data_IF_340422317588
#
_entry.id   IF_340422317588
#
_cell.length_a   1.000
_cell.length_b   1.000
_cell.length_c   1.000
_cell.angle_alpha   90.00
_cell.angle_beta   90.00
_cell.angle_gamma   90.00
#
_symmetry.space_group_name_H-M   'P 1'
#
loop_
_entity.id
_entity.type
_entity.pdbx_description
1 polymer ?
#
# COMPACT_ATOMS: atom_id res chain seq x y z
N UNK A 1 -8.64 63.94 -54.03
CA UNK A 1 -7.42 65.07 -53.09
C UNK A 1 -6.54 63.98 -52.45
N UNK A 2 -5.59 63.91 -52.28
CA UNK A 2 -4.24 62.79 -51.94
C UNK A 2 -4.41 62.69 -50.40
N UNK A 3 -3.96 61.57 -49.98
CA UNK A 3 -3.91 61.33 -48.23
C UNK A 3 -2.61 61.61 -47.88
N UNK A 4 -2.68 62.22 -46.22
CA UNK A 4 -2.02 62.47 -45.30
C UNK A 4 -0.93 61.30 -44.94
N UNK A 5 0.28 61.56 -44.82
CA UNK A 5 1.02 60.25 -44.56
C UNK A 5 1.10 59.80 -42.74
N UNK A 6 0.98 58.92 -42.65
CA UNK A 6 0.90 57.50 -41.53
C UNK A 6 2.04 58.86 -40.47
N UNK A 7 2.10 58.69 -39.49
CA UNK A 7 2.91 59.45 -38.85
C UNK A 7 3.93 57.64 -38.23
N UNK A 8 4.94 57.30 -38.38
CA UNK A 8 5.52 56.18 -38.09
C UNK A 8 6.35 56.97 -36.91
N UNK A 9 6.41 56.03 -35.51
CA UNK A 9 6.68 56.41 -34.35
C UNK A 9 8.71 56.28 -34.54
N UNK A 10 9.32 57.71 -34.11
CA UNK A 10 10.30 58.16 -33.92
C UNK A 10 10.90 57.67 -33.48
N UNK A 11 11.99 56.71 -33.14
CA UNK A 11 13.25 55.96 -32.13
C UNK A 11 13.55 57.34 -31.15
N UNK A 12 13.28 57.19 -30.18
CA UNK A 12 13.97 57.99 -29.02
C UNK A 12 15.44 57.63 -28.97
N UNK A 13 16.28 58.68 -29.36
CA UNK A 13 17.97 58.49 -29.12
C UNK A 13 18.21 59.30 -28.31
N UNK A 14 19.14 58.22 -27.17
CA UNK A 14 19.70 59.21 -25.81
C UNK A 14 21.11 59.81 -26.51
N UNK A 15 21.38 60.82 -25.91
CA UNK A 15 22.59 61.64 -26.50
C UNK A 15 23.47 61.65 -25.18
N UNK A 16 24.57 62.36 -24.77
CA UNK A 16 25.49 62.23 -23.71
C UNK A 16 26.87 63.27 -24.20
N UNK A 17 26.96 64.81 -23.51
CA UNK A 17 27.32 65.88 -23.18
C UNK A 17 28.81 65.21 -23.66
N UNK A 18 30.11 65.31 -24.33
CA UNK A 18 31.18 65.35 -24.21
C UNK A 18 31.75 66.33 -23.55
N UNK A 19 32.31 66.07 -22.85
CA UNK A 19 33.59 67.60 -22.10
C UNK A 19 34.50 67.99 -22.93
N UNK A 20 35.03 67.13 -23.80
CA UNK A 20 36.31 66.95 -24.54
C UNK A 20 35.86 68.35 -25.97
N UNK A 21 34.92 67.29 -26.34
CA UNK A 21 34.32 68.09 -27.82
C UNK A 21 33.23 68.69 -27.47
N UNK A 22 32.69 69.30 -26.66
CA UNK A 22 31.62 70.48 -26.14
C UNK A 22 30.10 70.37 -27.05
N UNK A 23 30.24 68.65 -27.11
CA UNK A 23 29.02 68.68 -28.15
C UNK A 23 28.47 66.98 -27.58
N UNK A 24 27.13 67.38 -28.07
CA UNK A 24 26.48 66.45 -27.42
C UNK A 24 26.45 65.32 -28.72
N UNK A 25 26.96 63.97 -28.30
CA UNK A 25 27.45 62.54 -28.72
C UNK A 25 25.38 61.93 -28.83
N UNK A 26 25.09 61.16 -29.94
CA UNK A 26 24.77 59.94 -29.82
C UNK A 26 25.38 58.98 -29.08
N UNK A 27 24.71 57.94 -27.83
CA UNK A 27 24.72 56.91 -27.30
C UNK A 27 24.27 55.71 -27.82
N UNK A 28 25.73 55.15 -28.51
CA UNK A 28 25.61 54.09 -29.42
C UNK A 28 26.24 53.21 -28.50
N UNK A 29 24.88 52.01 -27.39
CA UNK A 29 25.27 50.76 -27.25
C UNK A 29 25.72 50.04 -28.23
N UNK A 30 26.90 49.60 -28.47
CA UNK A 30 27.82 48.47 -28.83
C UNK A 30 27.33 47.21 -28.91
N UNK A 31 27.12 46.89 -30.12
CA UNK A 31 26.03 44.96 -30.27
C UNK A 31 26.95 44.46 -28.93
N UNK A 32 27.75 44.05 -28.81
CA UNK A 32 28.58 43.09 -27.33
C UNK A 32 28.24 43.54 -26.07
N UNK A 33 27.94 44.89 -26.03
CA UNK A 33 27.28 45.15 -24.47
C UNK A 33 25.75 44.50 -24.84
N UNK A 34 24.91 44.91 -25.85
CA UNK A 34 23.94 44.57 -25.62
C UNK A 34 23.66 42.86 -25.68
N UNK A 35 24.64 42.24 -26.46
CA UNK A 35 24.51 40.96 -26.40
C UNK A 35 24.71 39.96 -24.94
N UNK A 36 25.79 41.12 -24.32
CA UNK A 36 26.05 40.74 -22.79
C UNK A 36 24.76 41.12 -21.94
N UNK A 37 24.44 41.80 -21.46
CA UNK A 37 23.07 42.26 -21.32
C UNK A 37 22.31 40.77 -21.50
N UNK A 38 21.94 40.36 -22.40
CA UNK A 38 20.48 39.39 -22.98
C UNK A 38 21.26 38.09 -22.01
N UNK A 39 22.34 37.78 -22.51
CA UNK A 39 22.77 36.34 -21.85
C UNK A 39 23.10 36.61 -20.49
N UNK A 40 23.27 37.99 -20.14
CA UNK A 40 23.18 38.04 -18.25
C UNK A 40 21.39 37.33 -17.75
N UNK A 41 20.57 38.15 -18.71
CA UNK A 41 19.19 38.13 -18.19
C UNK A 41 18.94 36.23 -18.57
N UNK A 42 19.30 35.88 -19.33
CA UNK A 42 19.29 34.20 -19.67
C UNK A 42 19.36 33.42 -18.45
N UNK A 43 20.81 33.87 -17.98
CA UNK A 43 21.72 33.06 -17.08
C UNK A 43 20.70 32.97 -15.83
N UNK A 44 20.45 34.62 -15.63
CA UNK A 44 19.89 34.73 -14.15
C UNK A 44 18.23 34.19 -14.56
N UNK A 45 17.79 33.89 -15.55
CA UNK A 45 16.35 33.51 -15.43
C UNK A 45 16.18 31.57 -15.64
N UNK A 46 17.69 31.14 -15.99
CA UNK A 46 17.73 29.45 -16.01
C UNK A 46 18.01 29.14 -14.49
N UNK A 47 18.81 30.52 -13.64
CA UNK A 47 19.55 29.72 -12.24
C UNK A 47 18.12 30.11 -11.60
N UNK A 48 17.43 31.33 -11.69
CA UNK A 48 16.44 31.21 -10.84
C UNK A 48 15.28 30.47 -11.28
N UNK A 49 14.50 29.99 -12.40
CA UNK A 49 14.28 28.47 -12.70
C UNK A 49 14.86 27.42 -11.88
N UNK A 50 16.08 26.99 -11.78
CA UNK A 50 16.69 25.56 -11.14
C UNK A 50 16.67 26.13 -9.95
N UNK A 51 16.17 27.03 -9.17
CA UNK A 51 16.08 27.29 -7.90
C UNK A 51 14.61 26.98 -7.26
N UNK A 52 14.17 27.46 -8.40
CA UNK A 52 12.63 27.49 -7.88
C UNK A 52 12.29 25.64 -7.99
N UNK A 53 12.37 25.08 -9.10
CA UNK A 53 12.55 23.70 -9.72
C UNK A 53 13.35 22.74 -8.71
N UNK A 54 13.87 23.05 -7.73
CA UNK A 54 14.94 22.22 -7.03
C UNK A 54 14.38 22.09 -5.36
N UNK A 55 13.39 23.47 -5.28
CA UNK A 55 13.33 23.95 -3.69
C UNK A 55 11.17 23.11 -4.26
N UNK A 56 10.52 23.10 -5.54
CA UNK A 56 9.33 22.48 -5.79
C UNK A 56 9.20 21.05 -5.60
N UNK A 57 10.50 20.63 -6.08
CA UNK A 57 10.27 19.26 -6.39
C UNK A 57 11.11 17.97 -4.69
N UNK A 58 11.29 19.26 -3.65
CA UNK A 58 12.03 18.59 -2.41
C UNK A 58 10.86 18.67 -1.43
N UNK A 59 9.42 20.00 -1.22
CA UNK A 59 9.00 19.98 -0.65
C UNK A 59 7.76 19.79 -0.84
N UNK A 60 7.21 19.54 -2.38
CA UNK A 60 6.09 18.75 -2.75
C UNK A 60 6.23 17.88 -3.43
N UNK A 61 5.66 16.75 -2.63
CA UNK A 61 5.33 15.32 -2.99
C UNK A 61 5.11 15.31 -4.41
N UNK A 62 5.59 14.44 -5.15
CA UNK A 62 4.73 14.10 -6.64
C UNK A 62 3.28 13.56 -6.33
N UNK A 63 2.32 13.91 -7.27
CA UNK A 63 1.04 13.70 -7.79
C UNK A 63 1.53 12.02 -7.18
N UNK A 64 2.05 11.59 -8.15
CA UNK A 64 2.47 9.89 -8.18
C UNK A 64 2.39 9.87 -6.94
N UNK A 65 3.74 10.55 -5.76
CA UNK A 65 3.88 9.40 -4.53
C UNK A 65 2.88 9.93 -3.27
N UNK A 66 2.19 10.63 -3.67
CA UNK A 66 1.42 10.89 -2.75
C UNK A 66 -0.45 9.64 -2.85
N UNK A 67 -0.17 9.73 -3.87
CA UNK A 67 -1.72 8.38 -4.69
C UNK A 67 -1.03 7.20 -4.03
N UNK A 68 0.54 6.96 -3.96
CA UNK A 68 0.95 5.63 -3.98
C UNK A 68 1.04 5.56 -2.34
N UNK A 69 0.97 6.71 -1.58
CA UNK A 69 1.21 6.21 -0.41
C UNK A 69 -0.03 6.74 -0.09
N UNK A 70 -1.24 7.15 -0.30
CA UNK A 70 -2.54 6.51 0.11
C UNK A 70 -3.11 5.34 -0.47
N UNK A 71 -2.53 4.80 -1.20
CA UNK A 71 -2.77 3.29 -1.48
C UNK A 71 -2.45 2.46 -0.72
N UNK A 72 -1.28 2.43 -0.22
CA UNK A 72 -0.08 1.63 0.81
C UNK A 72 -1.06 1.75 1.86
N UNK A 73 -1.53 3.42 2.90
CA UNK A 73 -2.23 3.42 3.85
C UNK A 73 -3.48 2.06 3.98
N UNK A 74 -3.81 2.72 2.60
CA UNK A 74 -5.23 1.95 2.66
C UNK A 74 -5.56 0.30 2.59
N UNK A 75 -4.60 -0.50 1.59
CA UNK A 75 -3.85 -1.36 1.84
C UNK A 75 -3.61 -2.20 3.08
N UNK A 76 -2.87 -1.36 3.70
CA UNK A 76 -2.26 -1.79 5.13
C UNK A 76 -3.46 -1.58 5.79
N UNK A 77 -4.56 -0.71 5.81
CA UNK A 77 -5.74 -0.74 6.87
C UNK A 77 -6.75 -2.38 6.36
N UNK A 78 -6.92 -2.41 5.45
CA UNK A 78 -7.53 -3.55 4.45
C UNK A 78 -6.86 -4.81 5.20
N UNK A 79 -5.87 -4.57 5.54
CA UNK A 79 -4.68 -5.91 5.53
C UNK A 79 -5.13 -6.44 7.34
N UNK A 80 -5.08 -5.07 7.92
CA UNK A 80 -5.23 -5.39 9.47
C UNK A 80 -6.74 -5.86 9.30
N UNK A 81 -7.85 -5.13 9.16
CA UNK A 81 -9.34 -5.80 8.78
C UNK A 81 -9.39 -7.42 8.67
N UNK A 82 -8.54 -7.52 7.98
CA UNK A 82 -8.99 -9.15 7.55
C UNK A 82 -7.98 -10.19 8.25
N UNK A 83 -6.82 -9.37 8.89
CA UNK A 83 -6.22 -10.03 9.98
C UNK A 83 -7.21 -10.26 11.12
N UNK A 84 -7.73 -8.98 12.01
CA UNK A 84 -8.35 -8.88 13.30
C UNK A 84 -9.35 -10.38 12.85
N UNK A 85 -10.29 -10.11 11.30
CA UNK A 85 -11.12 -11.38 11.15
C UNK A 85 -11.02 -12.67 11.12
N UNK A 86 -9.75 -13.01 10.60
CA UNK A 86 -9.54 -14.46 10.69
C UNK A 86 -8.47 -14.70 12.37
N UNK A 87 -8.39 -13.50 13.06
CA UNK A 87 -8.25 -14.11 14.39
C UNK A 87 -9.76 -14.16 15.29
N UNK A 88 -11.13 -13.79 15.03
CA UNK A 88 -11.90 -13.71 15.45
C UNK A 88 -12.38 -15.21 15.34
N UNK A 89 -12.05 -15.74 13.59
CA UNK A 89 -12.46 -16.87 12.98
C UNK A 89 -11.82 -18.32 14.16
N UNK A 90 -10.30 -17.74 14.25
CA UNK A 90 -10.11 -18.46 14.94
C UNK A 90 -10.17 -18.90 16.62
N UNK A 91 -10.73 -17.94 17.33
CA UNK A 91 -11.45 -17.98 18.80
C UNK A 91 -12.33 -18.76 18.74
N UNK A 92 -13.54 -18.61 17.72
CA UNK A 92 -14.54 -19.49 17.16
C UNK A 92 -14.41 -20.63 17.16
N UNK A 93 -13.42 -21.04 16.40
CA UNK A 93 -12.54 -22.22 15.98
C UNK A 93 -12.45 -23.43 17.20
N UNK A 94 -11.34 -22.57 18.49
CA UNK A 94 -11.06 -22.60 19.67
C UNK A 94 -12.69 -22.91 20.27
N UNK A 95 -13.02 -22.40 20.83
CA UNK A 95 -14.65 -22.55 21.30
C UNK A 95 -15.44 -24.03 20.69
N UNK A 96 -15.06 -24.28 19.40
CA UNK A 96 -16.10 -25.39 18.91
C UNK A 96 -15.41 -26.67 18.91
N UNK A 97 -13.69 -26.74 19.03
CA UNK A 97 -13.22 -27.20 19.40
C UNK A 97 -12.63 -27.96 21.50
N UNK A 98 -13.10 -26.77 21.93
CA UNK A 98 -13.52 -26.97 23.16
C UNK A 98 -14.62 -28.15 23.55
N UNK A 99 -15.99 -27.08 22.18
CA UNK A 99 -17.10 -27.85 22.91
C UNK A 99 -17.62 -29.16 22.77
N UNK A 100 -16.77 -29.36 21.31
CA UNK A 100 -16.83 -30.92 21.13
C UNK A 100 -15.91 -32.17 22.11
N UNK A 101 -14.66 -31.29 22.75
CA UNK A 101 -13.96 -32.46 23.75
C UNK A 101 -14.46 -32.17 24.67
N UNK A 102 -15.32 -31.41 25.82
CA UNK A 102 -15.44 -31.25 26.78
C UNK A 102 -17.48 -31.33 27.38
N UNK A 103 -18.12 -31.27 26.25
CA UNK A 103 -19.65 -31.23 26.16
C UNK A 103 -20.05 -32.65 25.50
N UNK A 104 -19.57 -32.94 24.13
CA UNK A 104 -20.06 -33.65 23.05
C UNK A 104 -19.40 -35.08 23.81
N UNK A 105 -18.00 -34.89 23.44
CA UNK A 105 -17.19 -36.56 23.83
C UNK A 105 -17.55 -37.20 25.19
N UNK A 106 -17.33 -35.80 25.98
CA UNK A 106 -17.83 -36.41 27.50
C UNK A 106 -19.13 -36.98 27.86
N UNK A 107 -20.15 -36.32 26.89
CA UNK A 107 -21.89 -36.78 27.21
C UNK A 107 -21.68 -38.40 26.53
N UNK A 108 -20.78 -38.56 25.65
CA UNK A 108 -20.65 -40.19 25.14
C UNK A 108 -19.72 -40.71 26.27
N UNK A 109 -18.86 -40.11 26.30
CA UNK A 109 -17.61 -41.42 26.98
C UNK A 109 -16.54 -41.42 25.98
N UNK A 110 -16.31 -40.48 25.42
CA UNK A 110 -15.29 -40.90 23.90
C UNK A 110 -14.29 -40.17 24.46
N UNK A 111 -13.20 -40.71 23.82
CA UNK A 111 -11.88 -39.93 24.68
C UNK A 111 -11.94 -38.63 23.70
N UNK A 112 -11.42 -37.67 24.17
CA UNK A 112 -11.06 -36.10 23.43
C UNK A 112 -10.00 -36.16 22.11
N UNK A 113 -10.33 -35.13 21.24
CA UNK A 113 -8.79 -35.51 20.22
C UNK A 113 -8.15 -34.62 20.93
N UNK A 114 -7.10 -35.14 21.14
CA UNK A 114 -5.32 -34.56 21.62
C UNK A 114 -5.03 -33.33 20.48
N UNK A 115 -4.61 -32.42 21.11
CA UNK A 115 -4.19 -31.30 19.86
C UNK A 115 -2.84 -31.21 19.48
N UNK A 116 -1.99 -32.43 19.94
CA UNK A 116 -1.16 -32.88 18.66
C UNK A 116 -1.33 -33.60 17.87
N UNK A 117 -2.87 -34.61 17.47
CA UNK A 117 -2.86 -35.01 16.33
C UNK A 117 -3.66 -33.85 15.39
N UNK A 118 -3.98 -32.51 15.64
CA UNK A 118 -4.50 -31.73 15.18
C UNK A 118 -2.97 -30.99 14.37
N UNK A 119 -2.21 -31.08 15.60
CA UNK A 119 -0.95 -30.39 14.86
C UNK A 119 0.29 -30.76 14.66
N UNK A 120 0.12 -32.69 14.54
CA UNK A 120 1.34 -32.87 14.06
C UNK A 120 1.38 -32.93 12.11
N UNK A 121 -0.44 -33.16 11.48
CA UNK A 121 -0.59 -32.99 10.38
C UNK A 121 -0.58 -31.61 9.71
N UNK A 122 -0.98 -30.47 10.65
CA UNK A 122 -0.01 -29.12 9.73
C UNK A 122 1.40 -29.16 10.16
N UNK A 123 2.40 -29.55 11.12
CA UNK A 123 3.83 -29.59 11.03
C UNK A 123 4.15 -30.40 9.68
N UNK A 124 4.03 -31.47 9.08
CA UNK A 124 4.23 -32.13 8.02
C UNK A 124 3.88 -31.46 6.55
N UNK A 125 2.99 -30.74 6.96
CA UNK A 125 2.40 -29.87 5.46
C UNK A 125 3.38 -28.14 5.42
N UNK A 126 3.86 -27.59 6.65
CA UNK A 126 4.12 -26.35 7.07
C UNK A 126 5.89 -26.95 6.05
N UNK A 127 6.34 -27.76 6.62
CA UNK A 127 7.61 -28.24 5.58
C UNK A 127 7.75 -28.65 4.86
N UNK A 128 6.60 -28.59 3.96
CA UNK A 128 6.60 -28.27 2.32
C UNK A 128 6.81 -26.91 2.07
N UNK A 129 6.22 -26.17 2.63
CA UNK A 129 5.97 -24.62 2.30
C UNK A 129 6.91 -23.76 2.24
N UNK A 130 7.96 -24.00 3.63
CA UNK A 130 9.32 -23.40 3.86
C UNK A 130 10.26 -23.05 2.94
N UNK A 131 9.99 -23.84 1.45
CA UNK A 131 11.20 -23.98 0.07
C UNK A 131 10.81 -22.90 -0.62
N UNK A 132 10.18 -22.32 -0.15
CA UNK A 132 9.79 -20.87 -1.52
C UNK A 132 10.20 -19.64 -0.45
N UNK A 133 11.18 -18.79 -0.73
CA UNK A 133 11.26 -17.50 -1.19
C UNK A 133 10.65 -16.59 -0.04
N UNK A 134 11.16 -15.91 0.98
CA UNK A 134 10.38 -14.73 1.98
C UNK A 134 11.67 -13.56 1.26
N UNK A 135 10.41 -12.55 0.76
CA UNK A 135 10.63 -11.75 0.91
C UNK A 135 9.82 -10.11 0.38
N UNK A 136 9.41 -9.48 1.96
CA UNK A 136 8.42 -8.62 1.53
C UNK A 136 6.75 -9.20 1.78
N UNK A 137 6.63 -10.15 1.82
CA UNK A 137 5.55 -11.05 1.71
C UNK A 137 5.28 -12.05 2.80
N UNK A 138 5.94 -11.73 4.01
CA UNK A 138 5.71 -12.05 5.22
C UNK A 138 4.54 -11.79 6.22
N UNK A 139 4.18 -10.50 6.14
CA UNK A 139 2.96 -10.44 6.59
C UNK A 139 1.55 -11.25 5.63
N UNK A 140 1.35 -11.21 4.37
CA UNK A 140 0.65 -12.21 3.27
C UNK A 140 0.52 -13.60 4.16
N UNK A 141 2.18 -14.27 3.81
CA UNK A 141 2.39 -15.67 3.95
C UNK A 141 1.56 -16.16 5.12
N UNK A 142 1.90 -14.87 6.56
CA UNK A 142 1.64 -15.45 7.73
C UNK A 142 -0.22 -15.65 7.72
N UNK A 143 -0.73 -14.43 7.00
CA UNK A 143 -2.01 -14.74 7.18
C UNK A 143 -2.43 -15.52 5.77
N UNK A 144 -1.97 -16.33 4.62
CA UNK A 144 -2.18 -17.13 4.11
C UNK A 144 -2.03 -18.59 5.20
N UNK A 145 -0.85 -18.33 6.03
CA UNK A 145 -0.82 -19.91 7.01
C UNK A 145 -1.50 -20.10 7.97
N UNK A 146 -2.46 -18.61 8.43
CA UNK A 146 -3.22 -18.89 10.05
C UNK A 146 -4.53 -19.56 8.67
N UNK A 147 -4.71 -18.53 7.54
CA UNK A 147 -6.34 -19.17 7.01
C UNK A 147 -6.36 -20.51 6.66
N UNK A 148 -4.78 -21.36 6.07
CA UNK A 148 -4.57 -22.92 5.61
C UNK A 148 -4.61 -23.38 6.86
N UNK A 149 -4.48 -23.29 8.58
CA UNK A 149 -4.42 -23.85 9.70
C UNK A 149 -5.59 -23.97 9.91
N UNK A 150 -6.65 -22.90 10.02
CA UNK A 150 -8.02 -22.86 9.84
C UNK A 150 -8.74 -23.80 9.32
N UNK A 151 -8.42 -24.01 7.96
CA UNK A 151 -8.86 -24.61 7.10
C UNK A 151 -9.04 -26.25 7.53
N UNK A 152 -7.79 -26.51 7.84
CA UNK A 152 -7.27 -27.73 7.93
C UNK A 152 -8.52 -27.97 9.28
N UNK A 153 -8.25 -27.51 10.61
CA UNK A 153 -8.87 -27.54 11.62
C UNK A 153 -10.60 -27.67 11.21
N UNK A 154 -11.07 -27.20 10.43
CA UNK A 154 -12.59 -26.85 10.30
C UNK A 154 -12.72 -28.29 9.47
N UNK A 155 -12.00 -28.86 8.63
CA UNK A 155 -11.92 -29.89 7.88
C UNK A 155 -12.00 -30.94 9.18
N UNK A 156 -11.18 -31.01 9.85
CA UNK A 156 -10.53 -32.46 11.02
C UNK A 156 -12.15 -32.01 11.72
N UNK A 157 -12.50 -31.03 12.40
CA UNK A 157 -13.80 -30.56 12.60
C UNK A 157 -14.71 -31.32 12.57
N UNK A 158 -15.29 -31.43 10.99
CA UNK A 158 -16.27 -32.10 10.30
C UNK A 158 -16.57 -33.54 10.35
N UNK A 159 -15.01 -33.78 10.65
CA UNK A 159 -14.92 -35.47 10.78
C UNK A 159 -15.12 -35.53 11.81
N UNK A 160 -14.88 -34.89 12.86
CA UNK A 160 -15.30 -35.11 14.51
C UNK A 160 -16.62 -35.16 14.40
N UNK A 161 -17.26 -34.42 14.36
CA UNK A 161 -19.08 -34.62 14.21
C UNK A 161 -19.52 -35.43 13.64
N UNK A 162 -18.74 -36.08 12.46
CA UNK A 162 -19.53 -37.03 11.55
C UNK A 162 -19.39 -38.33 13.03
N UNK A 163 -18.02 -38.24 13.98
CA UNK A 163 -18.35 -39.28 14.41
C UNK A 163 -19.02 -39.44 15.76
N UNK A 164 -19.67 -38.00 16.24
CA UNK A 164 -20.25 -37.91 17.11
C UNK A 164 -21.99 -38.14 16.60
N UNK A 165 -22.19 -37.66 15.57
CA UNK A 165 -23.56 -38.35 14.95
C UNK A 165 -23.42 -39.88 15.09
N UNK A 166 -22.25 -40.42 14.63
CA UNK A 166 -22.64 -42.02 14.46
C UNK A 166 -22.90 -42.41 16.21
N UNK A 167 -22.19 -41.34 17.21
CA UNK A 167 -22.46 -42.43 18.78
C UNK A 167 -23.49 -42.05 18.87
N UNK A 168 -24.48 -40.94 18.62
CA UNK A 168 -25.91 -40.77 18.90
C UNK A 168 -26.67 -41.16 18.33
N UNK A 169 -26.41 -41.74 17.07
CA UNK A 169 -27.01 -42.63 16.42
C UNK A 169 -27.14 -44.21 17.16
N UNK A 170 -25.93 -44.88 17.60
CA UNK A 170 -25.92 -45.71 18.12
C UNK A 170 -26.37 -45.63 19.50
N UNK A 171 -26.32 -44.93 19.89
CA UNK A 171 -27.14 -44.64 21.82
C UNK A 171 -28.62 -44.95 21.28
N UNK A 172 -29.04 -44.43 20.60
CA UNK A 172 -30.43 -44.24 20.67
C UNK A 172 -30.82 -45.46 20.06
N UNK A 173 -30.44 -46.65 19.36
CA UNK A 173 -30.45 -47.98 18.92
C UNK A 173 -30.83 -48.93 20.05
N UNK A 174 -29.26 -48.75 20.86
CA UNK A 174 -29.75 -49.25 22.26
C UNK A 174 -30.61 -48.82 23.47
N UNK A 175 -30.98 -47.46 23.49
CA UNK A 175 -31.98 -46.67 24.12
C UNK A 175 -33.12 -47.94 23.84
N UNK A 176 -33.12 -47.96 22.87
CA UNK A 176 -34.68 -48.78 21.80
C UNK A 176 -34.84 -49.99 22.23
N UNK A 177 -33.40 -50.75 22.14
CA UNK A 177 -33.45 -52.24 22.45
C UNK A 177 -33.70 -52.65 24.00
N UNK A 178 -33.77 -51.49 24.74
CA UNK A 178 -33.89 -51.83 26.59
C UNK A 178 -35.13 -52.03 26.92
N UNK A 179 -35.53 -53.09 26.91
CA UNK A 179 -36.98 -53.26 27.53
C UNK A 179 -37.21 -52.80 29.03
N UNK A 180 -38.44 -52.14 28.86
CA UNK A 180 -38.70 -51.41 29.96
C UNK A 180 -39.26 -51.70 31.62
#
# INVERSE_FOLDING_TARGET
MAGAPENAPMKKVKYFYNTHTLRFEKLSTPLRVRLLQVIGYVAASLVTGLLIFTVTFRYIDSPKEKILRQQNQSLSQNYRLVQERVKQLELQMDELENRDNQVYREIFGALPVPDSARILEMEKRKGLKKMQSMDESDLIDALQTQIYQLEQRSAYQLTSYATITNLVKNKEKLLLATPS
#
